data_IF_371021752343
#
_entry.id   IF_371021752343
#
_cell.length_a   1.000
_cell.length_b   1.000
_cell.length_c   1.000
_cell.angle_alpha   90.00
_cell.angle_beta   90.00
_cell.angle_gamma   90.00
#
_symmetry.space_group_name_H-M   'P 1'
#
loop_
_entity.id
_entity.type
_entity.pdbx_description
1 polymer ?
#
# COMPACT_ATOMS: atom_id res chain seq x y z
N UNK A 1 -17.10 -14.65 39.93
CA UNK A 1 -16.04 -14.73 38.22
C UNK A 1 -15.14 -14.74 38.34
N UNK A 2 -13.96 -15.42 37.64
CA UNK A 2 -13.35 -15.47 37.66
C UNK A 2 -12.15 -14.49 37.11
N UNK A 3 -11.12 -13.95 38.39
CA UNK A 3 -10.37 -12.47 37.71
C UNK A 3 -9.70 -12.56 36.50
N UNK A 4 -10.14 -11.72 35.59
CA UNK A 4 -9.15 -12.16 33.99
C UNK A 4 -7.90 -11.25 34.12
N UNK A 5 -7.17 -11.62 34.25
CA UNK A 5 -5.88 -11.51 34.80
C UNK A 5 -4.96 -12.26 33.79
N UNK A 6 -4.02 -11.38 33.10
CA UNK A 6 -2.92 -12.34 32.63
C UNK A 6 -1.85 -13.07 33.07
N UNK A 7 -1.85 -14.09 32.93
CA UNK A 7 -0.40 -15.18 33.94
C UNK A 7 0.81 -14.54 33.68
N UNK A 8 1.05 -14.42 35.08
CA UNK A 8 2.40 -13.92 35.51
C UNK A 8 3.47 -15.13 34.72
N UNK A 9 4.33 -14.66 34.01
CA UNK A 9 5.77 -14.95 33.18
C UNK A 9 6.99 -14.93 34.02
N UNK A 10 7.74 -15.59 34.03
CA UNK A 10 9.20 -15.56 34.33
C UNK A 10 9.85 -14.34 33.72
N UNK A 11 9.54 -14.12 31.96
CA UNK A 11 10.04 -13.30 31.70
C UNK A 11 8.77 -12.02 31.25
N UNK A 12 8.27 -10.96 31.23
CA UNK A 12 7.39 -10.51 31.17
C UNK A 12 7.58 -9.71 29.67
N UNK A 13 6.84 -9.68 28.31
CA UNK A 13 7.53 -9.26 27.38
C UNK A 13 6.91 -7.43 27.24
N UNK A 14 5.85 -7.39 28.29
CA UNK A 14 5.14 -5.98 28.22
C UNK A 14 4.67 -5.57 29.75
N UNK A 15 4.65 -4.75 29.94
CA UNK A 15 4.16 -4.21 31.27
C UNK A 15 2.34 -4.78 31.42
N UNK A 16 2.44 -5.12 32.90
CA UNK A 16 0.95 -5.55 33.47
C UNK A 16 -0.39 -4.75 32.54
N UNK A 17 0.29 -3.54 32.29
CA UNK A 17 -1.25 -2.65 31.85
C UNK A 17 -1.83 -3.35 30.44
N UNK A 18 -0.27 -2.79 29.87
CA UNK A 18 -0.74 -3.49 28.38
C UNK A 18 -1.06 -4.98 27.87
N UNK A 19 -0.63 -5.74 28.71
CA UNK A 19 -0.94 -7.23 28.73
C UNK A 19 -2.51 -7.48 28.66
N UNK A 20 -3.13 -6.69 29.79
CA UNK A 20 -4.31 -6.80 30.58
C UNK A 20 -5.49 -6.06 29.41
N UNK A 21 -5.08 -4.63 28.70
CA UNK A 21 -5.63 -4.45 27.57
C UNK A 21 -6.08 -5.25 26.58
N UNK A 22 -4.75 -6.15 26.10
CA UNK A 22 -4.97 -7.22 24.98
C UNK A 22 -5.54 -8.18 25.36
N UNK A 23 -5.52 -9.20 26.56
CA UNK A 23 -6.75 -9.86 27.33
C UNK A 23 -7.75 -9.35 26.83
N UNK A 24 -8.49 -7.97 27.82
CA UNK A 24 -9.82 -7.95 27.37
C UNK A 24 -9.77 -8.11 26.30
N UNK A 25 -9.31 -7.06 24.72
CA UNK A 25 -9.66 -7.15 23.63
C UNK A 25 -9.87 -8.87 22.86
N UNK A 26 -9.05 -9.73 23.37
CA UNK A 26 -9.05 -10.86 22.76
C UNK A 26 -10.83 -11.60 23.44
N UNK A 27 -11.15 -11.20 24.94
CA UNK A 27 -11.99 -11.67 25.05
C UNK A 27 -13.59 -11.26 24.63
N UNK A 28 -13.13 -9.67 24.42
CA UNK A 28 -14.07 -9.18 23.49
C UNK A 28 -14.26 -9.71 21.90
N UNK A 29 -12.94 -9.59 21.65
CA UNK A 29 -13.55 -10.22 20.32
C UNK A 29 -13.98 -12.32 20.33
N UNK A 30 -13.88 -12.59 21.22
CA UNK A 30 -14.18 -14.33 21.07
C UNK A 30 -15.92 -14.00 21.50
N UNK A 31 -15.81 -13.04 22.55
CA UNK A 31 -17.23 -13.03 22.77
C UNK A 31 -18.38 -12.40 21.80
N UNK A 32 -18.01 -11.93 20.36
CA UNK A 32 -18.25 -11.72 19.54
C UNK A 32 -19.03 -12.69 18.78
N UNK A 33 -18.34 -14.13 18.59
CA UNK A 33 -18.35 -15.23 18.28
C UNK A 33 -19.44 -16.26 19.06
N UNK A 34 -18.89 -16.46 20.31
CA UNK A 34 -19.31 -17.40 21.51
C UNK A 34 -19.99 -16.36 22.48
N UNK A 35 -21.21 -17.24 23.11
CA UNK A 35 -21.77 -17.13 24.25
C UNK A 35 -20.98 -16.71 25.43
N UNK A 36 -20.97 -15.53 26.32
CA UNK A 36 -20.20 -15.23 27.36
C UNK A 36 -20.25 -16.37 28.30
N UNK A 37 -18.94 -17.06 28.49
CA UNK A 37 -18.96 -18.35 29.66
C UNK A 37 -17.58 -17.71 30.06
N UNK A 38 -17.22 -18.27 31.56
CA UNK A 38 -16.06 -18.39 32.31
C UNK A 38 -14.74 -19.45 31.68
N UNK A 39 -15.76 -20.30 30.79
CA UNK A 39 -14.58 -21.30 30.28
C UNK A 39 -13.59 -20.33 28.78
N UNK A 40 -14.63 -19.42 28.45
CA UNK A 40 -14.11 -18.23 27.79
C UNK A 40 -12.84 -17.06 28.06
N UNK A 41 -13.02 -16.88 29.23
CA UNK A 41 -12.09 -16.09 29.99
C UNK A 41 -10.93 -17.17 30.23
N UNK A 42 -11.37 -17.99 30.25
CA UNK A 42 -9.83 -18.85 30.63
C UNK A 42 -8.93 -19.70 29.30
N UNK A 43 -9.49 -19.64 27.76
CA UNK A 43 -9.02 -19.98 27.09
C UNK A 43 -8.43 -18.35 26.55
N UNK A 44 -8.97 -17.07 26.37
CA UNK A 44 -8.33 -15.96 26.60
C UNK A 44 -6.78 -15.62 26.86
N UNK A 45 -7.15 -16.43 28.50
CA UNK A 45 -6.33 -16.21 29.10
C UNK A 45 -4.87 -17.05 28.44
N UNK A 46 -4.82 -17.96 28.28
CA UNK A 46 -4.30 -19.04 27.80
C UNK A 46 -3.73 -18.64 26.33
N UNK A 47 -4.33 -17.99 25.40
CA UNK A 47 -3.98 -17.76 24.28
C UNK A 47 -3.24 -16.45 24.13
N UNK A 48 -3.28 -15.11 25.49
CA UNK A 48 -2.53 -14.23 25.50
C UNK A 48 -1.17 -14.51 26.38
N UNK A 49 -1.35 -16.03 27.09
CA UNK A 49 -0.08 -16.43 27.88
C UNK A 49 0.86 -17.08 26.59
N UNK A 50 0.49 -17.60 25.48
CA UNK A 50 1.06 -18.43 24.83
C UNK A 50 2.05 -17.13 23.37
N UNK A 51 1.17 -15.89 23.40
CA UNK A 51 1.23 -15.24 22.64
C UNK A 51 2.97 -14.42 23.37
N UNK A 52 2.56 -14.26 24.87
CA UNK A 52 3.63 -13.72 25.50
C UNK A 52 5.01 -14.30 26.47
N UNK A 53 4.57 -15.71 25.96
CA UNK A 53 5.94 -16.83 25.86
C UNK A 53 6.72 -16.46 24.86
N UNK A 54 6.08 -16.10 23.61
CA UNK A 54 6.83 -16.16 22.20
C UNK A 54 7.27 -15.30 22.39
N UNK A 55 6.38 -13.95 22.69
CA UNK A 55 7.22 -12.69 22.49
C UNK A 55 8.78 -12.36 23.17
N UNK A 56 9.74 -11.86 22.61
CA UNK A 56 10.91 -11.25 23.24
C UNK A 56 11.04 -9.83 23.94
N UNK A 57 10.06 -9.25 23.44
CA UNK A 57 10.07 -7.79 23.46
C UNK A 57 8.38 -7.19 23.61
N UNK A 58 8.58 -5.82 23.86
CA UNK A 58 7.21 -5.28 23.75
C UNK A 58 5.97 -5.06 22.08
N UNK A 59 7.04 -4.61 21.62
CA UNK A 59 7.11 -4.53 20.04
C UNK A 59 6.98 -5.78 19.57
N UNK A 60 7.11 -6.78 19.44
CA UNK A 60 6.91 -8.05 19.25
C UNK A 60 5.85 -8.58 19.53
N UNK A 61 5.30 -8.87 21.03
CA UNK A 61 4.49 -8.79 22.20
C UNK A 61 3.19 -8.15 21.31
N UNK A 62 3.47 -6.77 21.29
CA UNK A 62 2.07 -6.31 20.39
C UNK A 62 1.74 -6.52 19.08
N UNK A 63 2.80 -7.43 18.13
CA UNK A 63 2.63 -7.63 16.65
C UNK A 63 2.05 -9.27 16.86
N UNK A 64 2.48 -9.73 17.60
CA UNK A 64 1.92 -11.20 17.92
C UNK A 64 0.77 -11.07 18.62
N UNK A 65 0.06 -10.77 19.59
CA UNK A 65 -1.19 -9.87 19.75
C UNK A 65 -1.97 -9.92 18.75
N UNK A 66 -1.55 -9.00 18.18
CA UNK A 66 -2.56 -8.14 16.98
C UNK A 66 -2.95 -9.46 15.83
N UNK A 67 -2.11 -10.02 15.28
CA UNK A 67 -1.60 -11.26 14.87
C UNK A 67 -3.28 -12.88 15.27
N UNK A 68 -3.03 -12.78 16.18
CA UNK A 68 -3.69 -13.50 17.55
C UNK A 68 -5.28 -12.98 17.22
N UNK A 69 -5.12 -12.09 17.15
CA UNK A 69 -6.59 -11.20 17.08
C UNK A 69 -7.61 -11.08 15.69
N UNK A 70 -6.16 -10.82 14.66
CA UNK A 70 -6.74 -11.45 13.29
C UNK A 70 -6.95 -12.35 12.76
N UNK A 71 -6.54 -13.74 13.60
CA UNK A 71 -6.39 -15.00 13.16
C UNK A 71 -8.36 -15.88 13.66
N UNK A 72 -8.10 -14.69 15.60
CA UNK A 72 -9.57 -15.27 15.76
C UNK A 72 -11.13 -14.49 15.06
N UNK A 73 -10.49 -13.38 14.54
CA UNK A 73 -11.93 -12.76 13.59
C UNK A 73 -11.81 -13.22 12.41
N UNK A 74 -10.65 -13.99 11.45
CA UNK A 74 -10.95 -15.18 10.42
C UNK A 74 -11.47 -16.16 10.36
N UNK A 75 -11.07 -16.87 11.47
CA UNK A 75 -11.61 -18.15 11.87
C UNK A 75 -12.90 -18.18 12.12
N UNK A 76 -13.82 -16.96 12.62
CA UNK A 76 -14.90 -16.74 13.55
C UNK A 76 -14.52 -17.35 14.78
N UNK A 77 -14.09 -17.29 15.18
CA UNK A 77 -13.77 -18.06 17.06
C UNK A 77 -13.57 -19.28 17.03
N UNK A 78 -13.27 -20.52 15.92
CA UNK A 78 -13.41 -21.36 15.89
C UNK A 78 -11.75 -21.40 16.56
N UNK A 79 -12.11 -22.02 17.81
CA UNK A 79 -10.67 -22.27 19.07
C UNK A 79 -9.83 -23.49 18.33
N UNK A 80 -9.95 -24.28 17.64
CA UNK A 80 -9.15 -25.78 17.66
C UNK A 80 -8.52 -25.23 16.22
N UNK A 81 -8.26 -23.56 15.70
CA UNK A 81 -6.65 -23.71 14.55
C UNK A 81 -6.28 -22.25 15.63
N UNK A 82 -6.82 -22.16 16.59
CA UNK A 82 -5.84 -20.99 17.62
C UNK A 82 -4.76 -21.77 18.51
N UNK A 83 -4.77 -22.89 18.57
CA UNK A 83 -3.59 -23.97 19.15
C UNK A 83 -2.26 -23.58 18.89
N UNK A 84 -1.23 -23.15 19.51
CA UNK A 84 0.17 -22.78 19.52
C UNK A 84 0.88 -23.96 19.39
N UNK A 85 0.50 -25.56 18.87
CA UNK A 85 1.60 -26.70 18.07
C UNK A 85 0.01 -27.45 17.49
N UNK A 86 0.50 -28.13 16.35
CA UNK A 86 0.07 -28.96 15.82
C UNK A 86 -1.05 -28.92 15.12
N UNK A 87 -1.08 -27.62 14.19
CA UNK A 87 -1.31 -27.23 12.67
C UNK A 87 0.14 -27.75 12.31
N UNK A 88 0.73 -28.47 12.01
CA UNK A 88 1.53 -28.77 10.63
C UNK A 88 1.40 -27.66 9.92
N UNK A 89 1.83 -26.50 10.01
CA UNK A 89 3.03 -25.99 8.69
C UNK A 89 3.86 -27.41 8.44
N UNK A 90 3.29 -27.88 7.88
CA UNK A 90 3.24 -29.38 6.60
C UNK A 90 5.03 -28.83 6.67
N UNK A 91 5.92 -29.18 8.02
CA UNK A 91 7.15 -30.09 7.79
C UNK A 91 6.61 -31.42 7.72
N UNK A 92 7.01 -31.73 5.94
CA UNK A 92 6.42 -32.76 5.29
C UNK A 92 5.33 -32.42 4.63
N UNK A 93 4.85 -31.79 4.29
CA UNK A 93 4.63 -32.06 2.73
C UNK A 93 6.24 -31.06 2.36
N UNK A 94 6.95 -31.94 1.23
CA UNK A 94 8.16 -31.22 0.47
C UNK A 94 7.18 -30.17 -0.07
N UNK A 95 7.27 -28.90 0.48
CA UNK A 95 6.86 -27.28 -0.02
C UNK A 95 6.95 -27.69 -1.54
N UNK A 96 5.85 -27.71 -2.24
CA UNK A 96 6.41 -28.15 -3.55
C UNK A 96 6.91 -27.50 -4.18
N UNK A 97 7.85 -27.57 -4.43
CA UNK A 97 9.13 -26.27 -5.09
C UNK A 97 8.16 -26.34 -6.11
N UNK A 98 7.38 -25.21 -6.64
CA UNK A 98 7.11 -24.74 -8.01
C UNK A 98 8.14 -24.42 -8.67
N UNK A 99 8.16 -25.38 -9.80
CA UNK A 99 9.56 -24.70 -10.94
C UNK A 99 8.69 -23.28 -11.50
N UNK A 100 9.83 -22.86 -12.25
CA UNK A 100 10.00 -21.18 -12.76
C UNK A 100 8.46 -21.39 -13.95
N UNK A 101 8.59 -22.56 -14.54
CA UNK A 101 7.17 -22.05 -15.53
C UNK A 101 5.93 -22.50 -15.00
N UNK A 102 5.46 -23.46 -13.90
CA UNK A 102 4.54 -23.21 -13.08
C UNK A 102 3.82 -22.67 -12.54
N UNK A 103 5.21 -21.46 -11.51
CA UNK A 103 4.83 -20.05 -11.05
C UNK A 103 4.70 -19.31 -12.61
N UNK A 104 4.46 -18.95 -13.43
CA UNK A 104 4.77 -18.00 -14.21
C UNK A 104 3.42 -18.63 -15.20
N UNK A 105 3.10 -19.48 -15.20
CA UNK A 105 1.63 -20.15 -15.62
C UNK A 105 0.42 -19.48 -14.67
N UNK A 106 0.65 -20.14 -13.59
CA UNK A 106 -0.04 -19.37 -12.02
C UNK A 106 -0.36 -17.48 -12.15
N UNK A 107 0.65 -16.96 -12.63
CA UNK A 107 0.34 -15.71 -12.81
C UNK A 107 0.08 -15.15 -14.09
N UNK A 108 0.26 -15.63 -15.25
CA UNK A 108 -0.41 -15.76 -16.50
C UNK A 108 -1.94 -15.53 -15.63
N UNK A 109 -2.73 -16.94 -15.15
CA UNK A 109 -4.14 -16.90 -14.99
C UNK A 109 -4.53 -16.01 -13.95
N UNK A 110 -3.32 -15.02 -13.11
CA UNK A 110 -3.92 -13.99 -12.53
C UNK A 110 -3.90 -12.62 -13.05
N UNK A 111 -3.90 -12.21 -14.40
CA UNK A 111 -3.56 -11.14 -14.89
C UNK A 111 -4.85 -10.54 -14.91
N UNK A 112 -4.80 -8.96 -14.81
CA UNK A 112 -6.00 -8.74 -14.87
C UNK A 112 -6.50 -8.56 -16.43
N UNK A 113 -7.94 -8.51 -16.85
CA UNK A 113 -8.24 -8.24 -18.10
C UNK A 113 -8.12 -6.50 -18.53
N UNK A 114 -7.89 -6.25 -20.01
CA UNK A 114 -8.18 -4.89 -20.41
C UNK A 114 -9.12 -4.27 -19.53
N UNK A 115 -10.56 -4.71 -19.93
CA UNK A 115 -11.81 -3.96 -19.20
C UNK A 115 -11.77 -3.39 -17.68
N UNK A 116 -11.17 -4.68 -16.74
CA UNK A 116 -10.85 -4.35 -15.77
C UNK A 116 -10.01 -3.62 -15.46
N UNK A 117 -8.84 -3.11 -15.88
CA UNK A 117 -7.76 -2.03 -15.90
C UNK A 117 -8.31 -1.10 -16.36
N UNK A 118 -8.85 -0.62 -17.33
CA UNK A 118 -9.92 0.64 -18.27
C UNK A 118 -10.62 0.78 -16.46
N UNK A 119 -11.68 0.09 -16.61
CA UNK A 119 -12.37 0.48 -15.24
C UNK A 119 -11.55 0.95 -14.05
N UNK A 120 -10.89 0.52 -13.21
CA UNK A 120 -9.66 0.66 -12.67
C UNK A 120 -8.81 2.09 -12.87
N UNK A 121 -8.93 2.81 -14.02
CA UNK A 121 -8.20 4.52 -14.58
C UNK A 121 -6.86 3.84 -14.86
N UNK A 122 -6.48 2.58 -15.34
CA UNK A 122 -5.33 2.45 -16.42
C UNK A 122 -5.43 2.77 -17.92
N UNK A 123 -4.35 4.12 -18.10
CA UNK A 123 -4.54 4.24 -19.70
C UNK A 123 -4.17 3.01 -20.31
N UNK A 124 -5.23 2.16 -21.04
CA UNK A 124 -5.14 0.85 -22.27
C UNK A 124 -5.06 1.38 -23.34
N UNK A 125 -4.14 2.71 -23.79
CA UNK A 125 -4.01 3.56 -25.36
C UNK A 125 -4.80 3.24 -26.64
N UNK A 126 -5.88 2.53 -25.82
CA UNK A 126 -6.98 3.48 -26.90
C UNK A 126 -7.09 4.66 -26.81
N UNK A 127 -7.42 5.36 -28.41
CA UNK A 127 -8.20 6.23 -28.35
C UNK A 127 -9.52 6.68 -27.28
N UNK A 128 -9.13 7.60 -26.34
CA UNK A 128 -10.28 7.94 -25.07
C UNK A 128 -11.21 8.16 -26.39
N UNK A 129 -12.37 7.05 -26.98
CA UNK A 129 -14.06 7.24 -27.51
C UNK A 129 -14.51 7.32 -25.93
N UNK A 130 -14.31 7.60 -24.62
CA UNK A 130 -15.18 8.13 -23.77
C UNK A 130 -15.31 9.24 -24.95
N UNK A 131 -16.22 9.50 -25.58
CA UNK A 131 -17.19 10.78 -25.46
C UNK A 131 -17.44 11.72 -24.19
N UNK A 132 -16.55 12.51 -23.72
CA UNK A 132 -16.93 13.38 -22.28
C UNK A 132 -17.73 14.14 -22.91
N UNK A 133 -18.93 14.69 -23.69
CA UNK A 133 -19.48 15.49 -23.55
C UNK A 133 -19.93 16.37 -22.06
N UNK A 134 -18.36 16.94 -21.89
CA UNK A 134 -18.46 17.99 -21.09
C UNK A 134 -18.91 19.22 -22.41
N UNK A 135 -19.50 20.22 -22.31
CA UNK A 135 -19.58 21.37 -23.25
C UNK A 135 -18.67 21.95 -22.52
N UNK A 136 -17.86 22.61 -24.28
CA UNK A 136 -17.40 23.00 -24.30
C UNK A 136 -17.69 24.33 -23.91
N UNK A 137 -17.24 25.34 -22.29
CA UNK A 137 -17.39 26.38 -22.31
C UNK A 137 -15.85 27.20 -21.93
N UNK A 138 -15.06 26.98 -22.71
CA UNK A 138 -13.33 28.06 -22.95
C UNK A 138 -12.92 28.79 -21.25
N UNK A 139 -13.41 28.06 -20.08
CA UNK A 139 -12.43 28.29 -19.00
C UNK A 139 -11.97 26.81 -18.10
N UNK A 140 -12.69 25.86 -18.37
CA UNK A 140 -12.52 24.85 -17.15
C UNK A 140 -10.92 23.94 -17.13
N UNK A 141 -9.98 24.30 -18.12
CA UNK A 141 -8.51 23.88 -18.19
C UNK A 141 -7.61 24.68 -17.04
N UNK A 142 -8.07 25.99 -16.56
CA UNK A 142 -7.27 26.92 -15.97
C UNK A 142 -7.01 26.67 -14.39
N UNK A 143 -8.57 26.39 -14.26
CA UNK A 143 -9.02 26.21 -12.46
C UNK A 143 -8.82 24.50 -12.31
N UNK A 144 -8.36 24.66 -11.11
CA UNK A 144 -8.31 23.17 -10.27
C UNK A 144 -8.24 23.08 -9.08
N UNK A 145 -8.73 21.85 -8.16
CA UNK A 145 -9.16 22.12 -6.88
C UNK A 145 -7.84 21.40 -6.10
N UNK A 146 -7.19 22.18 -4.79
CA UNK A 146 -6.26 21.25 -4.28
C UNK A 146 -6.58 20.15 -3.91
N UNK A 147 -5.95 18.72 -3.82
CA UNK A 147 -6.41 17.72 -2.93
C UNK A 147 -6.26 17.76 -1.54
N UNK A 148 -5.33 18.84 -0.70
CA UNK A 148 -5.27 19.01 0.37
C UNK A 148 -6.48 19.64 0.91
N UNK A 149 -6.70 21.18 0.48
CA UNK A 149 -7.30 21.89 1.57
C UNK A 149 -8.91 22.01 0.66
N UNK A 150 -9.19 21.53 -0.52
CA UNK A 150 -10.32 21.66 -1.31
C UNK A 150 -10.68 22.89 -1.76
N UNK A 151 -9.35 23.78 -1.97
CA UNK A 151 -9.31 25.45 -2.33
C UNK A 151 -9.63 25.37 -3.85
N UNK A 152 -10.38 26.13 -4.58
CA UNK A 152 -10.48 26.00 -5.89
C UNK A 152 -9.20 27.13 -6.51
N UNK A 153 -8.26 27.18 -7.04
CA UNK A 153 -7.06 27.65 -7.89
C UNK A 153 -6.57 27.65 -8.92
N UNK A 154 -6.12 28.88 -9.42
CA UNK A 154 -5.58 28.98 -10.95
C UNK A 154 -4.01 27.72 -10.98
N UNK A 155 -4.09 27.06 -12.26
CA UNK A 155 -2.93 26.37 -11.91
C UNK A 155 -1.49 27.16 -12.49
N UNK A 156 -2.29 28.31 -13.78
CA UNK A 156 -0.91 29.10 -13.80
C UNK A 156 -0.40 29.65 -12.81
N UNK A 157 -0.99 30.34 -11.69
CA UNK A 157 -0.52 30.59 -10.24
C UNK A 157 -0.08 29.79 -9.18
N UNK A 158 0.31 28.27 -9.51
CA UNK A 158 0.74 27.85 -8.08
C UNK A 158 1.70 27.79 -7.71
N UNK A 159 2.19 28.50 -8.33
CA UNK A 159 3.93 28.71 -7.46
C UNK A 159 3.76 30.38 -6.78
N UNK A 160 2.48 30.64 -6.64
CA UNK A 160 2.43 32.25 -6.14
C UNK A 160 1.91 32.07 -4.73
N UNK A 161 2.56 32.54 -3.91
CA UNK A 161 2.48 31.95 -2.31
C UNK A 161 0.96 32.45 -2.18
N UNK A 162 0.40 31.00 -0.96
CA UNK A 162 -0.44 31.42 -0.62
C UNK A 162 -0.87 30.38 1.09
N UNK A 163 -1.82 30.06 1.77
CA UNK A 163 -2.10 29.06 2.68
C UNK A 163 -2.52 28.14 2.66
N UNK A 164 -2.39 26.91 2.44
CA UNK A 164 -2.99 25.78 2.51
C UNK A 164 -2.68 24.91 3.54
N UNK A 165 -3.85 24.76 4.43
CA UNK A 165 -4.11 24.45 5.52
C UNK A 165 -4.61 22.65 5.28
N UNK A 166 -4.63 21.66 5.72
CA UNK A 166 -5.00 20.55 5.75
C UNK A 166 -4.69 19.79 6.24
N UNK A 167 -5.09 17.73 6.74
CA UNK A 167 -4.60 17.15 7.64
C UNK A 167 -4.24 16.12 7.08
N UNK A 168 -3.11 15.67 7.33
CA UNK A 168 -2.24 14.83 6.57
C UNK A 168 -3.34 13.30 6.66
N UNK A 169 -3.71 12.78 7.79
CA UNK A 169 -4.32 11.72 7.92
C UNK A 169 -6.12 11.31 7.55
N UNK A 170 -6.31 10.99 6.81
CA UNK A 170 -7.85 10.90 6.52
C UNK A 170 -9.09 10.82 7.53
N UNK A 171 -9.98 11.45 7.68
CA UNK A 171 -10.96 11.30 8.94
C UNK A 171 -11.04 9.76 9.48
N UNK A 172 -11.03 9.38 10.72
CA UNK A 172 -11.84 8.00 10.69
C UNK A 172 -12.80 8.39 11.85
N UNK A 173 -13.88 7.65 11.56
CA UNK A 173 -15.05 7.72 11.79
C UNK A 173 -14.85 6.73 13.42
N UNK A 174 -14.70 7.65 14.76
CA UNK A 174 -14.99 6.96 16.23
C UNK A 174 -16.56 6.41 16.63
N UNK A 175 -17.03 4.83 16.61
CA UNK A 175 -18.53 4.81 16.91
C UNK A 175 -18.57 4.83 18.28
N UNK A 176 -17.59 5.04 19.21
CA UNK A 176 -17.99 5.36 20.11
C UNK A 176 -18.47 6.64 20.71
N UNK A 177 -17.64 7.79 20.17
CA UNK A 177 -17.96 8.82 20.61
C UNK A 177 -18.88 9.74 19.38
N UNK A 178 -19.21 8.41 17.97
CA UNK A 178 -20.15 8.90 17.22
C UNK A 178 -19.75 10.38 16.66
N UNK A 179 -18.87 10.64 17.00
CA UNK A 179 -17.54 12.02 15.76
C UNK A 179 -16.54 11.48 14.85
N UNK A 180 -16.09 12.16 13.79
CA UNK A 180 -14.66 11.36 13.38
C UNK A 180 -13.66 12.26 13.75
N UNK A 181 -12.45 11.73 13.83
CA UNK A 181 -11.47 12.42 14.27
C UNK A 181 -10.06 12.05 13.52
N UNK A 182 -9.28 13.23 13.65
CA UNK A 182 -8.43 13.24 12.92
C UNK A 182 -7.09 12.77 13.28
N UNK A 183 -6.76 11.65 13.20
CA UNK A 183 -5.42 10.42 13.35
C UNK A 183 -4.01 11.25 13.39
N UNK A 184 -3.65 12.26 12.64
CA UNK A 184 -2.75 13.47 12.91
C UNK A 184 -2.45 14.49 14.11
N UNK A 185 -3.19 14.67 14.03
CA UNK A 185 -3.73 15.41 15.42
C UNK A 185 -4.57 15.36 16.85
N UNK A 186 -5.31 14.65 16.53
CA UNK A 186 -6.12 14.27 17.56
C UNK A 186 -7.64 14.89 17.52
N UNK A 187 -7.88 15.79 16.64
CA UNK A 187 -8.70 16.92 16.58
C UNK A 187 -9.97 16.26 15.95
N UNK A 188 -11.07 16.45 16.35
CA UNK A 188 -12.44 16.27 15.96
C UNK A 188 -13.27 16.86 15.13
N UNK A 189 -14.21 16.22 14.20
CA UNK A 189 -14.63 17.24 13.12
C UNK A 189 -15.61 18.58 13.76
N UNK A 190 -15.62 18.22 15.09
CA UNK A 190 -16.94 19.13 15.63
C UNK A 190 -15.64 20.43 16.51
N UNK A 191 -14.43 20.52 17.10
CA UNK A 191 -14.02 21.11 17.28
C UNK A 191 -14.40 23.06 16.48
N UNK A 192 -13.87 23.86 17.39
CA UNK A 192 -13.80 24.94 16.61
C UNK A 192 -12.55 25.34 16.58
N UNK A 193 -11.31 24.77 17.08
CA UNK A 193 -10.39 24.91 17.24
C UNK A 193 -9.62 25.71 15.85
N UNK A 194 -8.63 26.48 15.67
CA UNK A 194 -7.48 26.62 14.75
C UNK A 194 -6.96 25.54 13.84
N UNK A 195 -7.10 24.20 14.37
CA UNK A 195 -6.79 23.28 13.70
C UNK A 195 -7.93 22.54 12.66
N UNK A 196 -8.78 22.67 13.25
CA UNK A 196 -10.09 22.16 11.95
C UNK A 196 -9.85 22.44 10.77
N UNK A 197 -9.25 23.17 10.64
CA UNK A 197 -8.94 23.44 9.09
C UNK A 197 -7.84 22.59 8.16
N UNK A 198 -6.90 22.47 9.23
CA UNK A 198 -5.46 21.31 9.06
C UNK A 198 -4.70 21.76 10.47
N UNK A 199 -4.34 20.62 10.36
CA UNK A 199 -2.67 20.23 11.38
C UNK A 199 -1.61 20.60 10.80
N UNK A 200 -1.46 20.84 9.38
CA UNK A 200 -0.36 20.86 8.81
C UNK A 200 -0.34 22.40 7.65
N UNK A 201 0.47 23.19 7.25
CA UNK A 201 0.50 24.20 6.23
C UNK A 201 1.38 23.99 5.34
N UNK A 202 0.57 24.40 4.36
CA UNK A 202 1.99 24.79 3.00
C UNK A 202 1.93 25.87 2.26
N UNK A 203 2.92 26.63 1.44
CA UNK A 203 3.04 28.12 1.03
C UNK A 203 2.33 28.17 -0.03
N UNK A 204 1.98 26.58 -0.87
CA UNK A 204 1.71 26.24 -2.35
C UNK A 204 0.35 25.47 -2.45
N UNK A 205 -0.69 25.71 -2.98
CA UNK A 205 -1.54 24.40 -3.75
C UNK A 205 -0.99 23.70 -3.99
N UNK A 206 -1.54 22.16 -4.54
CA UNK A 206 -1.24 20.83 -4.99
C UNK A 206 -2.09 20.03 -5.43
N UNK A 207 -2.25 19.52 -6.59
CA UNK A 207 -3.03 19.54 -8.01
C UNK A 207 -2.65 17.64 -8.35
N UNK A 208 -3.46 17.25 -8.42
CA UNK A 208 -2.98 15.91 -9.45
C UNK A 208 -3.80 15.87 -11.11
N UNK A 209 -3.25 15.61 -11.80
CA UNK A 209 -3.75 16.04 -13.15
C UNK A 209 -4.94 14.33 -13.34
N UNK A 210 -6.14 15.11 -14.07
CA UNK A 210 -7.13 14.03 -13.59
C UNK A 210 -7.25 13.38 -15.19
N UNK A 211 -7.02 13.93 -16.33
CA UNK A 211 -7.13 12.90 -17.60
C UNK A 211 -5.87 12.96 -17.99
N UNK A 212 -5.81 12.12 -18.85
CA UNK A 212 -4.72 11.36 -19.75
C UNK A 212 -3.68 12.37 -20.34
N UNK A 213 -5.09 13.53 -21.03
CA UNK A 213 -4.36 14.18 -22.11
C UNK A 213 -3.78 15.34 -21.29
N UNK A 214 -4.23 15.95 -20.38
CA UNK A 214 -3.33 16.70 -19.55
C UNK A 214 -1.87 16.18 -18.94
N UNK A 215 -1.64 14.88 -19.13
CA UNK A 215 -0.28 14.26 -18.35
C UNK A 215 0.20 14.25 -19.76
N UNK A 216 0.13 14.00 -21.37
CA UNK A 216 0.23 14.16 -22.47
C UNK A 216 0.87 15.21 -22.28
N UNK A 217 0.62 16.47 -22.23
CA UNK A 217 1.13 17.88 -22.78
C UNK A 217 2.55 17.82 -21.50
N UNK A 218 2.56 17.18 -20.43
CA UNK A 218 4.12 17.52 -19.85
C UNK A 218 5.09 16.31 -20.38
N UNK A 219 4.82 14.91 -21.08
CA UNK A 219 5.64 14.14 -21.44
C UNK A 219 4.33 12.90 -22.47
N UNK A 220 4.66 12.42 -23.01
CA UNK A 220 4.04 11.16 -23.71
C UNK A 220 4.21 10.16 -23.08
N UNK A 221 2.94 9.36 -23.49
CA UNK A 221 2.69 7.76 -22.85
C UNK A 221 3.36 7.18 -23.98
N UNK A 222 4.27 6.17 -23.18
CA UNK A 222 5.08 5.14 -23.70
C UNK A 222 4.41 3.72 -23.95
N UNK A 223 3.67 3.45 -25.15
CA UNK A 223 3.53 1.76 -25.27
C UNK A 223 4.43 0.35 -24.75
N UNK A 224 4.99 -0.28 -23.94
CA UNK A 224 5.90 -0.89 -23.36
C UNK A 224 5.78 -1.92 -24.70
N UNK A 225 4.42 -2.77 -25.48
CA UNK A 225 4.51 -3.29 -26.48
C UNK A 225 5.55 -2.66 -27.30
N UNK A 226 5.85 -1.69 -27.57
CA UNK A 226 6.87 -1.96 -28.84
C UNK A 226 8.30 -1.65 -28.48
N UNK A 227 8.49 -2.20 -27.29
CA UNK A 227 9.78 -2.94 -26.66
C UNK A 227 10.06 -4.48 -26.94
N UNK A 228 10.84 -5.03 -27.58
CA UNK A 228 11.39 -6.38 -27.49
C UNK A 228 11.93 -6.55 -26.52
N UNK A 229 12.42 -7.73 -26.10
CA UNK A 229 12.68 -8.50 -24.78
C UNK A 229 12.67 -9.53 -24.56
N UNK A 230 13.09 -10.05 -23.31
CA UNK A 230 12.99 -11.28 -22.60
C UNK A 230 11.75 -11.49 -22.06
N UNK A 231 11.02 -12.75 -21.28
CA UNK A 231 9.81 -12.59 -20.33
C UNK A 231 10.53 -12.21 -19.04
N UNK A 232 10.23 -11.77 -18.75
CA UNK A 232 10.65 -12.09 -17.03
C UNK A 232 8.85 -10.83 -16.00
N UNK A 233 9.40 -11.16 -14.59
CA UNK A 233 8.56 -10.45 -13.76
C UNK A 233 8.48 -9.97 -12.87
N UNK A 234 8.83 -8.30 -13.00
CA UNK A 234 8.66 -7.81 -12.48
C UNK A 234 7.51 -6.91 -11.21
N UNK A 235 8.42 -6.73 -10.06
CA UNK A 235 7.59 -6.01 -9.01
C UNK A 235 7.83 -4.52 -9.16
N UNK A 236 6.68 -3.44 -9.62
CA UNK A 236 7.53 -1.71 -9.16
C UNK A 236 6.96 -1.15 -7.81
N UNK A 237 7.49 -0.34 -8.18
CA UNK A 237 6.71 0.57 -6.47
C UNK A 237 7.61 1.93 -7.18
N UNK A 238 6.57 3.39 -7.31
CA UNK A 238 7.05 4.51 -7.33
C UNK A 238 6.89 5.89 -5.81
N UNK A 239 7.75 6.51 -5.44
CA UNK A 239 7.61 7.59 -4.55
C UNK A 239 7.65 8.89 -5.68
N UNK A 240 6.37 9.47 -4.91
CA UNK A 240 5.76 10.69 -6.24
C UNK A 240 5.66 11.81 -4.96
N UNK A 241 6.04 13.50 -5.72
CA UNK A 241 6.35 14.61 -5.01
C UNK A 241 4.73 15.57 -5.67
N UNK A 242 4.59 16.34 -5.32
CA UNK A 242 3.74 17.42 -5.63
C UNK A 242 4.95 18.84 -5.96
N UNK A 243 4.31 19.41 -7.10
CA UNK A 243 5.34 20.20 -8.08
C UNK A 243 4.28 21.23 -9.44
N UNK A 244 4.79 21.91 -9.37
CA UNK A 244 4.11 22.89 -10.50
C UNK A 244 4.04 21.86 -11.27
N UNK A 245 4.23 21.29 -11.70
CA UNK A 245 3.12 20.59 -12.65
C UNK A 245 2.66 19.23 -12.11
N UNK A 246 2.06 19.01 -11.21
CA UNK A 246 1.12 18.99 -10.32
C UNK A 246 1.32 17.11 -9.40
N UNK A 247 1.51 16.19 -10.21
CA UNK A 247 2.04 14.92 -9.15
C UNK A 247 3.10 14.10 -10.04
N UNK A 248 4.21 14.12 -9.76
CA UNK A 248 5.01 13.58 -10.19
C UNK A 248 5.92 12.53 -9.73
N UNK A 249 6.15 11.84 -10.62
CA UNK A 249 7.26 10.78 -10.01
C UNK A 249 8.96 11.09 -9.78
N UNK A 250 9.33 10.79 -8.79
CA UNK A 250 11.25 10.94 -7.77
C UNK A 250 11.39 10.01 -7.15
N UNK A 251 10.82 8.62 -7.15
CA UNK A 251 11.71 7.74 -6.88
C UNK A 251 10.84 6.74 -7.75
N UNK A 252 11.87 5.45 -8.72
CA UNK A 252 11.41 4.40 -9.40
C UNK A 252 11.96 3.10 -8.39
N UNK A 253 11.02 2.09 -7.84
CA UNK A 253 12.15 0.80 -7.49
C UNK A 253 11.63 -0.31 -8.47
N UNK A 254 12.15 -1.04 -9.01
CA UNK A 254 11.83 -2.12 -9.66
C UNK A 254 12.54 -3.37 -8.88
N UNK A 255 12.39 -4.21 -8.64
CA UNK A 255 12.17 -5.54 -8.24
C UNK A 255 12.12 -6.89 -8.98
N UNK A 256 12.91 -7.70 -9.12
CA UNK A 256 12.80 -9.16 -9.76
C UNK A 256 11.85 -10.01 -8.96
N UNK A 257 10.48 -10.72 -9.05
CA UNK A 257 10.04 -11.34 -8.55
C UNK A 257 10.06 -12.45 -8.31
N UNK A 258 11.29 -13.43 -9.33
CA UNK A 258 12.21 -14.86 -8.63
C UNK A 258 13.06 -14.78 -7.39
N UNK A 259 13.79 -13.73 -7.54
CA UNK A 259 15.21 -13.52 -7.19
C UNK A 259 15.14 -12.52 -5.99
N UNK A 260 13.99 -11.45 -5.60
CA UNK A 260 13.59 -10.95 -5.01
C UNK A 260 14.63 -9.60 -4.81
N UNK A 261 15.95 -9.75 -5.85
CA UNK A 261 16.52 -8.92 -5.67
C UNK A 261 15.94 -7.19 -6.72
N UNK A 262 16.47 -6.33 -6.07
CA UNK A 262 16.17 -5.02 -6.52
C UNK A 262 17.23 -4.66 -7.87
N UNK A 263 16.53 -4.82 -8.91
CA UNK A 263 16.95 -4.36 -10.65
C UNK A 263 17.50 -2.83 -10.78
N UNK A 264 16.56 -1.89 -10.35
CA UNK A 264 16.40 -0.48 -10.34
C UNK A 264 16.17 0.33 -9.24
N UNK A 265 16.96 1.00 -8.47
CA UNK A 265 16.00 1.88 -7.54
C UNK A 265 17.25 2.97 -7.43
N UNK A 266 16.05 4.15 -8.38
CA UNK A 266 16.94 5.44 -8.28
C UNK A 266 16.06 6.76 -8.24
N UNK A 267 16.67 7.60 -7.53
CA UNK A 267 16.11 9.33 -7.36
C UNK A 267 15.44 10.12 -8.99
N UNK A 268 14.45 10.13 -9.40
CA UNK A 268 14.30 10.60 -10.66
C UNK A 268 13.76 12.47 -10.53
N UNK A 269 14.57 12.93 -11.06
CA UNK A 269 14.02 14.68 -11.21
C UNK A 269 12.81 14.76 -11.62
N UNK A 270 11.99 15.65 -11.22
CA UNK A 270 10.44 15.93 -12.01
C UNK A 270 10.96 17.26 -12.93
N UNK A 271 9.72 17.31 -13.90
CA UNK A 271 9.62 18.49 -14.95
C UNK A 271 9.46 19.58 -13.95
N UNK A 272 8.67 19.28 -13.05
CA UNK A 272 8.18 20.95 -12.47
C UNK A 272 9.33 21.24 -11.16
N UNK A 273 9.24 22.66 -10.81
CA UNK A 273 9.37 23.07 -9.11
C UNK A 273 8.94 22.02 -8.47
N UNK A 274 9.72 22.53 -7.41
CA UNK A 274 9.16 20.81 -6.31
C UNK A 274 8.54 21.66 -5.56
N UNK A 275 7.34 21.26 -4.74
CA UNK A 275 6.17 22.03 -3.85
C UNK A 275 6.86 21.49 -2.56
N UNK A 276 5.86 19.97 -2.86
CA UNK A 276 6.04 18.95 -1.64
C UNK A 276 6.52 17.66 -1.83
N UNK A 277 7.89 17.42 -1.38
CA UNK A 277 8.51 16.03 -1.37
C UNK A 277 7.46 14.98 -0.94
N UNK A 278 6.79 15.22 -0.26
CA UNK A 278 5.59 14.30 0.80
C UNK A 278 6.16 13.42 1.81
N UNK A 279 7.83 13.71 1.97
CA UNK A 279 8.66 12.78 2.53
C UNK A 279 8.30 11.96 3.48
N UNK A 280 7.08 12.26 4.44
CA UNK A 280 6.25 11.15 5.16
C UNK A 280 5.70 10.31 4.93
N UNK A 281 5.60 10.22 3.22
CA UNK A 281 4.73 8.85 2.85
C UNK A 281 5.97 8.67 1.30
N UNK A 282 6.95 9.69 0.75
CA UNK A 282 7.88 9.32 -0.12
C UNK A 282 9.50 8.43 0.48
N UNK A 283 9.48 9.08 1.73
CA UNK A 283 11.33 9.02 2.50
C UNK A 283 11.75 9.40 1.46
N UNK A 284 11.84 10.70 0.53
CA UNK A 284 12.45 11.29 0.13
C UNK A 284 12.51 12.50 0.93
N UNK A 285 13.97 13.06 1.20
CA UNK A 285 14.31 14.32 1.79
C UNK A 285 14.62 15.13 0.61
N UNK A 286 15.55 14.94 -0.15
CA UNK A 286 16.02 15.88 -0.77
C UNK A 286 16.33 15.07 -2.44
N UNK A 287 16.24 15.82 -3.74
CA UNK A 287 16.65 15.56 -4.58
C UNK A 287 17.72 16.19 -5.43
N UNK A 288 18.89 15.70 -4.82
CA UNK A 288 20.23 16.17 -5.72
C UNK A 288 20.24 16.11 -7.17
N UNK A 289 20.88 17.16 -8.26
CA UNK A 289 20.72 17.32 -9.25
C UNK A 289 22.27 16.15 -9.45
N UNK A 290 22.95 16.03 -8.84
CA UNK A 290 24.18 15.24 -9.02
C UNK A 290 24.18 13.72 -8.90
N UNK A 291 23.50 13.16 -8.34
CA UNK A 291 22.55 12.26 -7.88
C UNK A 291 21.06 11.29 -8.64
N UNK A 292 20.19 11.89 -8.97
CA UNK A 292 19.31 12.48 -9.70
C UNK A 292 19.53 11.81 -11.01
N UNK A 293 18.51 11.36 -11.61
CA UNK A 293 18.52 11.15 -13.02
C UNK A 293 17.41 11.64 -13.95
N UNK A 294 17.67 12.06 -15.04
CA UNK A 294 16.21 12.55 -15.66
C UNK A 294 15.24 11.99 -16.08
N UNK A 295 13.99 12.13 -15.89
CA UNK A 295 13.01 11.49 -16.73
C UNK A 295 13.36 10.57 -17.78
N UNK A 296 13.97 11.06 -18.68
CA UNK A 296 14.30 10.53 -20.28
C UNK A 296 15.48 9.50 -19.83
N UNK A 297 16.42 9.88 -18.91
CA UNK A 297 17.14 8.78 -18.95
C UNK A 297 16.67 7.91 -18.28
N UNK A 298 15.80 8.09 -17.24
CA UNK A 298 14.87 6.59 -16.31
C UNK A 298 14.41 5.89 -17.81
N UNK A 299 13.96 6.97 -18.16
CA UNK A 299 12.43 5.87 -19.42
C UNK A 299 13.38 5.31 -20.37
N UNK A 300 15.00 5.67 -20.64
CA UNK A 300 15.37 5.06 -21.39
C UNK A 300 16.50 3.69 -20.56
N UNK A 301 16.61 3.52 -19.47
CA UNK A 301 17.08 2.90 -18.47
C UNK A 301 16.10 1.35 -18.24
N UNK A 302 15.08 2.03 -18.50
CA UNK A 302 13.35 1.53 -17.76
C UNK A 302 12.82 0.64 -18.96
N UNK A 303 13.30 1.22 -20.24
CA UNK A 303 12.12 0.34 -21.03
C UNK A 303 13.30 -0.03 -22.00
N UNK A 304 14.01 -1.41 -21.79
CA UNK A 304 14.96 -2.26 -22.06
C UNK A 304 14.56 -3.92 -22.37
N UNK A 305 15.36 -4.29 -22.88
CA UNK A 305 14.83 -6.17 -23.25
C UNK A 305 15.07 -6.63 -22.15
N UNK A 306 16.03 -6.24 -21.12
CA UNK A 306 16.22 -6.83 -19.86
C UNK A 306 14.95 -6.55 -18.94
N UNK A 307 14.93 -5.52 -18.75
CA UNK A 307 13.80 -4.75 -18.09
C UNK A 307 12.61 -5.02 -18.48
N UNK A 308 11.55 -3.30 -18.45
CA UNK A 308 9.87 -3.58 -18.79
C UNK A 308 10.40 -3.26 -20.45
N UNK A 309 9.55 -4.16 -20.84
CA UNK A 309 9.16 -5.07 -22.53
C UNK A 309 7.67 -5.41 -22.39
N UNK A 310 7.57 -5.36 -23.33
CA UNK A 310 6.23 -6.27 -24.05
C UNK A 310 6.35 -7.41 -23.44
N UNK A 311 6.84 -8.53 -22.71
CA UNK A 311 6.74 -9.76 -22.54
C UNK A 311 6.85 -9.44 -20.72
N UNK A 312 7.29 -8.56 -20.38
CA UNK A 312 7.32 -8.59 -18.58
C UNK A 312 5.81 -8.49 -18.20
N UNK A 313 6.08 -9.02 -17.01
CA UNK A 313 4.50 -8.53 -16.03
C UNK A 313 4.87 -7.95 -14.95
N UNK A 314 3.88 -6.96 -14.98
CA UNK A 314 4.59 -5.87 -13.89
C UNK A 314 2.93 -5.97 -12.75
N UNK A 315 3.54 -6.33 -11.58
CA UNK A 315 3.07 -6.76 -10.33
C UNK A 315 3.47 -5.44 -9.35
N UNK A 316 2.21 -4.61 -8.94
CA UNK A 316 1.89 -3.55 -7.98
C UNK A 316 0.82 -3.74 -7.31
N UNK A 317 0.99 -2.55 -6.77
CA UNK A 317 -0.16 -2.18 -5.75
C UNK A 317 -1.39 -0.87 -5.89
N UNK A 318 -2.53 -0.72 -6.29
CA UNK A 318 -2.60 0.53 -7.22
C UNK A 318 -1.65 1.12 -8.09
N UNK A 319 -1.18 0.27 -9.26
CA UNK A 319 -0.36 0.10 -10.32
C UNK A 319 -0.91 1.53 -11.34
N UNK A 320 -1.93 1.70 -11.32
CA UNK A 320 -2.58 3.02 -11.96
C UNK A 320 -1.78 4.41 -11.64
N UNK A 321 -2.01 4.42 -10.91
CA UNK A 321 -0.82 5.82 -10.28
C UNK A 321 0.73 5.56 -10.82
N UNK A 322 1.09 4.57 -10.57
CA UNK A 322 2.39 4.58 -10.80
C UNK A 322 2.73 4.59 -12.24
N UNK A 323 2.04 3.81 -13.08
CA UNK A 323 2.04 3.81 -14.49
C UNK A 323 1.91 4.55 -15.33
N UNK A 324 0.54 5.84 -14.59
CA UNK A 324 0.37 6.52 -15.36
C UNK A 324 1.53 8.18 -14.53
N UNK A 325 2.29 8.58 -13.92
CA UNK A 325 3.40 9.26 -13.17
C UNK A 325 4.62 8.37 -14.18
N UNK A 326 4.51 7.33 -14.61
CA UNK A 326 5.80 7.15 -15.23
C UNK A 326 5.56 7.44 -16.57
N UNK A 327 4.30 7.47 -17.08
CA UNK A 327 3.81 7.45 -18.94
C UNK A 327 4.20 6.23 -19.42
N UNK A 328 3.35 5.13 -19.10
CA UNK A 328 3.76 3.89 -19.36
C UNK A 328 2.36 3.61 -19.79
N UNK A 329 2.41 2.74 -21.13
CA UNK A 329 1.35 2.16 -21.49
C UNK A 329 1.24 0.27 -21.22
N UNK A 330 1.06 -0.28 -20.48
CA UNK A 330 1.57 -1.80 -20.62
C UNK A 330 0.13 -2.81 -20.19
N UNK A 331 0.12 -3.94 -21.06
CA UNK A 331 -1.14 -5.16 -21.01
C UNK A 331 -1.25 -5.97 -19.85
N UNK A 332 0.04 -6.30 -19.27
CA UNK A 332 0.49 -7.16 -18.50
C UNK A 332 0.82 -6.98 -16.81
N UNK A 333 -0.55 -6.69 -16.46
CA UNK A 333 -0.60 -5.88 -14.94
C UNK A 333 -1.07 -7.40 -14.17
N UNK A 334 -0.32 -7.18 -12.91
CA UNK A 334 -1.30 -7.82 -11.65
C UNK A 334 -1.26 -6.79 -10.62
N UNK A 335 -2.42 -6.45 -10.31
CA UNK A 335 -2.23 -5.55 -9.40
C UNK A 335 -3.07 -5.86 -7.94
N UNK A 336 -2.49 -6.41 -6.99
CA UNK A 336 -2.84 -6.64 -5.44
C UNK A 336 -4.27 -5.95 -5.46
N UNK A 337 -3.97 -4.64 -5.85
CA UNK A 337 -5.53 -4.24 -4.58
C UNK A 337 -6.61 -4.44 -5.51
N UNK A 338 -6.67 -4.56 -7.04
CA UNK A 338 -8.12 -5.19 -8.04
C UNK A 338 -8.21 -6.65 -6.95
N UNK A 339 -7.11 -7.33 -7.09
CA UNK A 339 -6.76 -9.18 -7.17
C UNK A 339 -7.21 -9.09 -5.23
N UNK A 340 -7.74 -8.33 -4.35
CA UNK A 340 -7.92 -8.18 -3.16
C UNK A 340 -9.54 -7.39 -2.96
N UNK A 341 -10.39 -7.11 -3.65
CA UNK A 341 -11.86 -6.20 -3.70
C UNK A 341 -11.85 -6.40 -2.41
N UNK A 342 -12.23 -5.47 -1.24
CA UNK A 342 -12.90 -4.59 -0.54
C UNK A 342 -14.15 -4.04 -0.87
N UNK A 343 -15.04 -3.87 -1.26
CA UNK A 343 -16.16 -3.83 -1.75
C UNK A 343 -15.96 -2.59 -2.54
N UNK A 344 -16.20 -1.43 -2.21
CA UNK A 344 -15.86 0.00 -3.01
C UNK A 344 -14.89 0.51 -2.61
N UNK A 345 -13.82 0.45 -1.86
CA UNK A 345 -12.73 0.42 -1.48
C UNK A 345 -11.72 -0.15 -1.62
N UNK A 346 -10.14 0.13 -2.32
CA UNK A 346 -9.32 -0.55 -2.33
C UNK A 346 -8.81 -1.13 -1.13
N UNK A 347 -7.72 -1.92 -0.50
CA UNK A 347 -7.44 -2.10 0.49
C UNK A 347 -6.04 -1.51 0.76
N UNK A 348 -5.59 -0.94 1.96
CA UNK A 348 -4.06 -0.51 1.56
C UNK A 348 -3.17 -1.72 1.70
N UNK A 349 -1.87 -1.33 1.14
CA UNK A 349 -0.97 -2.53 1.26
C UNK A 349 -0.40 -3.12 2.75
N UNK A 350 -0.47 -1.48 3.72
CA UNK A 350 -0.50 -2.09 5.20
C UNK A 350 -1.15 -3.21 5.17
N UNK A 351 -2.62 -2.79 5.03
CA UNK A 351 -3.48 -4.04 5.85
C UNK A 351 -3.63 -5.26 5.58
N UNK A 352 -3.06 -5.26 3.63
CA UNK A 352 -2.92 -6.62 3.37
C UNK A 352 -2.14 -7.21 3.67
N UNK A 353 -0.96 -6.90 3.58
CA UNK A 353 0.67 -7.42 3.81
C UNK A 353 0.25 -7.63 5.03
N UNK A 354 -0.07 -6.98 6.21
CA UNK A 354 -0.50 -7.38 7.54
C UNK A 354 -1.68 -8.77 7.60
N UNK A 355 -2.78 -8.87 6.92
CA UNK A 355 -4.09 -9.55 6.74
C UNK A 355 -3.43 -11.22 6.69
N UNK A 356 -2.71 -10.77 4.90
CA UNK A 356 -1.95 -12.04 4.13
C UNK A 356 -1.08 -12.68 4.68
N UNK A 357 0.00 -11.63 4.76
CA UNK A 357 1.64 -13.00 4.99
C UNK A 357 1.90 -12.07 6.61
N UNK A 358 1.16 -11.57 7.65
CA UNK A 358 1.34 -10.99 8.92
C UNK A 358 2.61 -10.17 8.87
N UNK A 359 3.03 -9.65 8.18
CA UNK A 359 3.85 -8.75 8.15
C UNK A 359 3.46 -7.37 7.80
N UNK A 360 3.58 -6.60 9.22
CA UNK A 360 3.81 -4.73 9.21
C UNK A 360 4.67 -4.67 8.33
N UNK A 361 4.42 -3.41 7.24
CA UNK A 361 5.39 -2.61 6.69
C UNK A 361 5.09 -1.14 6.98
N UNK A 362 5.99 -0.16 6.45
CA UNK A 362 5.87 1.13 6.54
C UNK A 362 5.37 1.57 8.04
N UNK A 363 6.35 1.08 8.85
CA UNK A 363 6.13 1.21 10.39
C UNK A 363 7.13 2.68 10.59
N UNK A 364 7.41 3.22 10.28
CA UNK A 364 8.44 4.52 9.60
C UNK A 364 7.81 5.56 8.21
N UNK A 365 8.98 5.80 7.63
CA UNK A 365 8.54 6.20 6.14
C UNK A 365 8.70 5.14 5.12
N UNK A 366 8.19 5.61 4.32
CA UNK A 366 8.20 3.82 2.80
C UNK A 366 9.37 4.31 2.57
N UNK A 367 9.44 2.51 2.20
CA UNK A 367 10.45 1.99 1.08
C UNK A 367 10.00 1.08 0.62
N UNK A 368 10.48 1.82 -1.07
CA UNK A 368 9.53 1.47 -2.26
C UNK A 368 10.06 -0.01 -2.05
N UNK A 369 11.33 -0.26 -1.95
CA UNK A 369 11.47 -1.29 -2.07
C UNK A 369 10.56 -2.49 -1.33
N UNK A 370 10.74 -2.17 0.04
CA UNK A 370 9.97 -2.97 1.40
C UNK A 370 8.64 -3.20 0.57
N UNK A 371 8.17 -2.51 0.17
CA UNK A 371 5.98 -2.37 -0.46
C UNK A 371 6.32 -3.03 -1.72
N UNK A 372 7.35 -2.61 -2.86
CA UNK A 372 7.56 -3.71 -3.82
C UNK A 372 7.34 -5.19 -3.42
N UNK A 373 8.00 -6.02 -2.61
CA UNK A 373 8.93 -7.21 -2.15
C UNK A 373 7.34 -7.65 -0.96
N UNK A 374 6.80 -6.38 -0.23
CA UNK A 374 5.63 -6.97 0.23
C UNK A 374 4.61 -7.18 -0.83
N UNK A 375 4.14 -6.51 -1.66
CA UNK A 375 3.50 -6.99 -2.71
C UNK A 375 3.32 -8.49 -3.53
N UNK A 376 4.92 -8.73 -3.53
CA UNK A 376 5.29 -9.88 -4.04
C UNK A 376 4.96 -11.13 -3.33
N UNK A 377 5.17 -11.04 -2.01
CA UNK A 377 5.29 -11.72 -0.86
C UNK A 377 3.23 -12.37 -0.82
N UNK A 378 2.34 -11.19 -0.91
CA UNK A 378 1.14 -11.24 -0.60
C UNK A 378 0.71 -11.63 -2.19
N UNK A 379 1.13 -11.24 -2.98
CA UNK A 379 0.96 -12.52 -4.39
C UNK A 379 1.09 -13.82 -4.06
N UNK A 380 2.37 -14.31 -3.91
CA UNK A 380 2.78 -15.50 -3.67
C UNK A 380 2.42 -16.32 -2.88
N UNK A 381 1.25 -15.71 -1.78
CA UNK A 381 0.63 -16.45 -0.60
C UNK A 381 -0.53 -16.57 -1.42
N UNK A 382 -1.09 -15.71 -2.75
CA UNK A 382 -2.59 -15.91 -3.17
C UNK A 382 -2.38 -17.47 -4.15
N UNK A 383 -1.01 -17.83 -4.62
CA UNK A 383 -0.64 -18.46 -5.76
C UNK A 383 0.06 -19.70 -5.18
N UNK A 384 -0.05 -19.76 -3.62
CA UNK A 384 -0.03 -20.80 -3.12
C UNK A 384 2.06 -21.53 -3.15
N UNK A 385 2.68 -20.12 -3.87
CA UNK A 385 3.82 -20.35 -3.55
C UNK A 385 4.75 -20.13 -2.30
N UNK A 386 5.41 -20.50 -1.58
CA UNK A 386 6.12 -20.26 -0.59
C UNK A 386 6.76 -19.05 -0.47
N UNK A 387 6.57 -18.28 0.18
CA UNK A 387 7.44 -17.25 0.89
C UNK A 387 9.11 -17.00 0.65
N UNK A 388 9.32 -17.86 1.06
CA UNK A 388 10.54 -18.70 1.01
C UNK A 388 11.58 -18.76 -0.30
N UNK A 389 10.93 -19.35 -1.01
CA UNK A 389 11.50 -19.79 -2.17
C UNK A 389 12.17 -18.56 -2.69
N UNK A 390 13.38 -18.88 -3.68
CA UNK A 390 14.32 -17.70 -3.91
C UNK A 390 15.13 -19.00 -4.87
N UNK A 391 15.02 -20.36 -5.01
CA UNK A 391 15.85 -20.89 -5.93
C UNK A 391 14.91 -21.50 -6.97
N UNK A 392 14.98 -21.31 -8.03
CA UNK A 392 13.73 -21.69 -8.99
C UNK A 392 14.64 -22.74 -9.97
N UNK A 393 13.90 -23.61 -10.60
CA UNK A 393 14.23 -24.75 -11.22
C UNK A 393 13.75 -24.71 -12.57
#
# INVERSE_FOLDING_TARGET
MAVLRPLDLKTQPAPYQSRYMVLQKMLKTLEKFHSASPELGKKAVEIEAAVAKKSASSQSYRFNASVVLRDILKSKGKLDCLEPSSKKRGTNASAIKLTKSQAMEALQAVLVDQATLAANGYNTGGVSEIIEQVNDTDNQGIYTTCIRCNTKFRKDQIMSPTTCRFHVQRKKYNRETRQGEYACCGETTSSSSFLALGCKTLVHHVFRAETFSEMERISPFHKTSQVQGKTNVLALDCEMAFTSCGYELIRLTIVDFFTSKVLYDEIVRPFGEVIDLNSEFSGVHVIKEETSVSFSEMLKKILHESLINKNSILIGHGLENDLNVMRLIHDKIIDTAILYPRGHYKSSLKDLAFEVVSRRIQTGEHDSSEDAIATMSVLKSKLGIPLAQDVWE
#
